data_IF_651453686758
#
_entry.id   IF_651453686758
#
_cell.length_a   1.000
_cell.length_b   1.000
_cell.length_c   1.000
_cell.angle_alpha   90.00
_cell.angle_beta   90.00
_cell.angle_gamma   90.00
#
_symmetry.space_group_name_H-M   'P 1'
#
loop_
_entity.id
_entity.type
_entity.pdbx_description
1 polymer ?
#
# COMPACT_ATOMS: atom_id res chain seq x y z
N UNK A 1 4.37 -6.44 3.37
CA UNK A 1 3.36 -5.49 3.48
C UNK A 1 2.53 -5.30 4.48
N UNK A 2 2.82 -4.08 5.76
CA UNK A 2 2.39 -3.92 7.05
C UNK A 2 0.99 -3.21 7.00
N UNK A 3 0.50 -2.85 6.02
CA UNK A 3 -0.69 -2.09 6.04
C UNK A 3 -0.26 -0.56 6.68
N UNK A 4 1.09 0.03 6.95
CA UNK A 4 1.23 1.12 7.72
C UNK A 4 0.72 2.36 7.21
N UNK A 5 0.72 2.37 5.54
CA UNK A 5 -0.31 3.54 5.64
C UNK A 5 -1.69 3.82 5.95
N UNK A 6 -2.26 3.06 6.36
CA UNK A 6 -3.71 3.00 6.91
C UNK A 6 -3.97 3.20 8.56
N UNK A 7 -2.40 2.45 8.95
CA UNK A 7 -2.00 2.48 10.47
C UNK A 7 -1.89 3.94 11.09
N UNK A 8 -1.10 4.68 10.38
CA UNK A 8 -0.05 5.92 10.23
C UNK A 8 -0.53 7.04 8.90
N UNK A 9 -1.83 7.23 8.75
CA UNK A 9 -2.59 7.60 8.07
C UNK A 9 -1.44 8.91 7.77
N UNK A 10 -1.72 10.20 8.77
CA UNK A 10 -1.03 11.42 8.38
C UNK A 10 0.87 11.13 8.18
N UNK A 11 1.44 10.35 7.88
CA UNK A 11 2.86 10.12 7.92
C UNK A 11 3.18 9.89 6.65
N UNK A 12 2.69 8.38 5.89
CA UNK A 12 3.88 8.35 4.95
C UNK A 12 2.66 8.43 3.52
N UNK A 13 1.38 9.21 3.87
CA UNK A 13 0.43 9.63 2.81
C UNK A 13 0.90 11.01 2.21
N UNK A 14 1.86 11.90 3.14
CA UNK A 14 2.25 13.12 3.24
C UNK A 14 3.98 13.23 2.77
N UNK A 15 4.51 11.88 2.79
CA UNK A 15 5.76 12.25 1.75
C UNK A 15 5.88 12.51 0.69
N UNK A 16 6.65 13.11 0.09
CA UNK A 16 6.90 13.52 -1.09
C UNK A 16 6.86 12.47 -2.48
N UNK A 17 8.00 11.45 -2.03
CA UNK A 17 7.65 9.57 -2.57
C UNK A 17 6.19 9.55 -2.48
N UNK A 18 5.33 9.69 -1.59
CA UNK A 18 3.96 9.26 -1.93
C UNK A 18 2.49 10.41 -2.26
N UNK A 19 3.27 11.14 -2.94
CA UNK A 19 2.28 12.23 -3.50
C UNK A 19 0.94 11.85 -3.97
N UNK A 20 -0.07 12.14 -3.61
CA UNK A 20 -1.45 11.72 -4.02
C UNK A 20 -1.91 10.32 -3.76
N UNK A 21 -1.66 9.60 -2.44
CA UNK A 21 -2.67 8.51 -2.10
C UNK A 21 -3.05 9.04 -0.92
N UNK A 22 -3.16 9.84 -0.63
CA UNK A 22 -4.02 10.25 0.97
C UNK A 22 -5.71 10.05 0.68
N UNK A 23 -5.97 10.32 -0.63
CA UNK A 23 -7.31 10.19 -1.09
C UNK A 23 -7.85 8.46 -1.04
N UNK A 24 -7.02 7.27 -1.44
CA UNK A 24 -6.93 6.23 -1.37
C UNK A 24 -7.03 5.69 -0.05
N UNK A 25 -5.76 6.48 0.62
CA UNK A 25 -5.90 6.22 2.55
C UNK A 25 -7.00 6.77 2.75
N UNK A 26 -7.89 7.66 2.94
CA UNK A 26 -8.90 8.39 3.31
C UNK A 26 -10.19 7.24 2.57
N UNK A 27 -10.16 6.80 1.86
CA UNK A 27 -11.49 6.12 1.61
C UNK A 27 -11.46 5.06 1.91
N UNK A 28 -9.90 4.40 2.19
CA UNK A 28 -9.98 3.05 2.89
C UNK A 28 -10.50 3.18 4.61
N UNK A 29 -10.15 4.28 5.12
CA UNK A 29 -10.37 3.97 6.68
C UNK A 29 -11.88 3.66 6.93
N UNK A 30 -12.64 4.18 6.48
CA UNK A 30 -13.96 3.81 7.17
C UNK A 30 -14.16 1.86 6.63
N UNK A 31 -13.69 0.98 5.83
CA UNK A 31 -13.42 0.01 5.72
C UNK A 31 -13.11 -0.91 6.94
N UNK A 32 -11.67 0.11 7.45
CA UNK A 32 -11.36 -0.94 8.45
C UNK A 32 -11.64 -0.64 9.57
N UNK A 33 -12.56 0.20 9.69
CA UNK A 33 -13.08 0.45 11.04
C UNK A 33 -14.79 -0.27 10.70
N UNK A 34 -15.17 -0.32 10.19
CA UNK A 34 -15.89 -1.09 9.81
C UNK A 34 -16.05 -2.41 10.10
N UNK A 35 -15.31 -3.50 9.42
CA UNK A 35 -14.88 -4.71 9.68
C UNK A 35 -13.74 -5.20 10.22
N UNK A 36 -13.67 -6.25 10.93
CA UNK A 36 -12.28 -6.97 11.63
C UNK A 36 -11.20 -7.66 10.71
N UNK A 37 -10.36 -6.41 10.19
CA UNK A 37 -9.83 -7.03 8.80
C UNK A 37 -8.48 -6.18 9.64
N UNK A 38 -7.17 -6.99 9.36
CA UNK A 38 -5.91 -6.35 9.37
C UNK A 38 -5.49 -4.75 8.30
N UNK A 39 -5.18 -4.10 8.41
CA UNK A 39 -5.08 -2.60 7.66
C UNK A 39 -4.43 -3.33 6.49
N UNK A 40 -3.62 -4.16 6.22
CA UNK A 40 -2.60 -4.85 4.86
C UNK A 40 -3.33 -5.86 4.29
N UNK A 41 -4.10 -6.73 5.04
CA UNK A 41 -5.42 -7.55 4.26
C UNK A 41 -6.58 -6.56 3.61
N UNK A 42 -6.62 -5.35 4.20
CA UNK A 42 -7.88 -4.64 3.41
C UNK A 42 -7.11 -3.88 2.40
N UNK A 43 -6.13 -3.50 2.19
CA UNK A 43 -5.23 -2.69 0.90
C UNK A 43 -4.86 -3.89 -0.37
N UNK A 44 -4.62 -5.18 0.05
CA UNK A 44 -4.59 -6.41 -0.43
C UNK A 44 -5.67 -6.71 -1.16
N UNK A 45 -6.73 -6.92 -0.32
CA UNK A 45 -8.17 -7.08 -1.00
C UNK A 45 -8.59 -6.39 -1.56
N UNK A 46 -8.63 -5.09 -1.31
CA UNK A 46 -9.64 -3.92 -1.87
C UNK A 46 -8.40 -4.04 -3.58
N UNK A 47 -7.55 -4.04 -3.71
CA UNK A 47 -6.72 -4.03 -4.71
C UNK A 47 -7.15 -4.94 -5.80
N UNK A 48 -6.90 -6.04 -4.94
CA UNK A 48 -7.62 -7.29 -5.86
C UNK A 48 -8.87 -7.09 -6.38
N UNK A 49 -9.52 -6.87 -5.68
CA UNK A 49 -11.08 -6.59 -6.06
C UNK A 49 -11.26 -5.11 -6.93
N UNK A 50 -10.28 -4.51 -6.90
CA UNK A 50 -10.34 -3.48 -7.81
C UNK A 50 -9.57 -3.65 -9.38
N UNK A 51 -8.59 -4.09 -9.18
CA UNK A 51 -7.91 -5.09 -10.46
C UNK A 51 -9.24 -5.75 -11.41
N UNK A 52 -9.92 -6.66 -10.69
CA UNK A 52 -10.84 -7.52 -11.05
C UNK A 52 -12.11 -7.00 -11.90
N UNK A 53 -12.41 -5.55 -11.27
CA UNK A 53 -13.65 -4.83 -12.19
C UNK A 53 -12.55 -4.14 -13.49
N UNK A 54 -11.38 -4.25 -13.89
CA UNK A 54 -10.82 -4.02 -15.37
C UNK A 54 -10.94 -5.09 -16.49
N UNK A 55 -11.71 -4.76 -17.35
CA UNK A 55 -11.54 -5.78 -18.44
C UNK A 55 -10.06 -6.80 -18.94
N UNK A 56 -10.23 -7.49 -19.06
CA UNK A 56 -8.56 -8.31 -19.20
C UNK A 56 -7.79 -8.71 -18.71
N UNK A 57 -8.69 -8.25 -16.62
CA UNK A 57 -7.26 -8.10 -15.77
C UNK A 57 -7.17 -9.47 -15.39
N UNK A 58 -6.32 -10.32 -14.93
CA UNK A 58 -5.89 -11.47 -14.33
C UNK A 58 -7.04 -11.91 -12.84
N UNK A 59 -7.33 -12.82 -12.56
CA UNK A 59 -7.76 -13.11 -11.68
C UNK A 59 -6.66 -13.40 -10.17
N UNK A 60 -6.51 -12.35 -9.47
CA UNK A 60 -5.44 -11.98 -8.39
C UNK A 60 -5.93 -12.92 -7.32
N UNK A 61 -4.69 -13.53 -6.63
CA UNK A 61 -4.93 -14.72 -5.46
C UNK A 61 -5.06 -13.42 -4.32
N UNK A 62 -6.04 -13.29 -3.61
CA UNK A 62 -5.89 -12.68 -1.94
C UNK A 62 -5.28 -13.78 -0.57
N UNK A 63 -4.69 -13.04 -0.24
CA UNK A 63 -4.10 -14.02 1.15
C UNK A 63 -4.11 -13.00 2.28
N UNK A 64 -5.13 -13.74 3.28
CA UNK A 64 -4.95 -12.66 4.68
C UNK A 64 -3.99 -13.53 6.08
N UNK A 65 -4.03 -13.15 6.84
CA UNK A 65 -3.27 -13.12 7.77
C UNK A 65 -2.11 -12.14 8.02
N UNK A 66 -1.94 -10.88 7.37
CA UNK A 66 -0.94 -9.93 8.09
C UNK A 66 -1.06 -9.19 9.03
N UNK A 67 -0.14 -9.27 9.96
CA UNK A 67 0.15 -8.37 11.43
C UNK A 67 -0.23 -7.47 10.73
N UNK A 68 -0.44 -6.09 11.40
CA UNK A 68 -0.52 -4.89 11.36
C UNK A 68 1.29 -4.74 11.53
N UNK A 69 1.41 -3.59 11.34
CA UNK A 69 2.27 -2.97 11.39
C UNK A 69 2.65 -2.41 13.16
N UNK A 70 3.69 -2.12 13.63
CA UNK A 70 3.76 -1.18 14.89
C UNK A 70 4.77 0.17 14.87
N UNK A 71 5.47 0.04 13.49
CA UNK A 71 6.26 1.01 13.42
C UNK A 71 6.03 1.93 11.81
N UNK A 72 6.50 3.48 11.68
CA UNK A 72 6.43 3.98 10.36
C UNK A 72 7.80 2.94 9.67
N UNK A 73 7.80 2.96 8.55
CA UNK A 73 8.56 2.97 7.29
C UNK A 73 9.80 4.02 7.87
N UNK A 74 11.01 3.87 7.40
CA UNK A 74 11.53 5.19 6.86
C UNK A 74 11.47 5.59 5.49
N UNK A 75 12.00 7.33 5.52
CA UNK A 75 11.43 7.09 4.36
C UNK A 75 12.66 7.40 2.96
N UNK A 76 12.68 7.20 2.11
CA UNK A 76 13.31 6.97 0.84
C UNK A 76 13.19 5.40 0.00
N UNK A 77 12.16 4.45 1.12
CA UNK A 77 11.67 3.28 0.44
C UNK A 77 10.89 3.27 -0.93
N UNK A 78 10.32 4.26 -1.33
CA UNK A 78 9.49 4.03 -2.37
C UNK A 78 10.08 5.15 -3.62
N UNK A 79 9.80 4.10 -4.70
CA UNK A 79 10.95 5.03 -5.54
C UNK A 79 10.25 5.98 -6.24
N UNK A 80 10.79 7.12 -7.09
CA UNK A 80 10.56 8.29 -7.71
C UNK A 80 10.48 8.08 -8.96
N UNK A 81 9.93 8.91 -10.01
CA UNK A 81 10.18 8.50 -11.57
C UNK A 81 11.14 9.48 -12.03
N UNK A 82 12.08 10.28 -11.16
CA UNK A 82 12.97 10.84 -11.56
C UNK A 82 14.43 9.39 -11.23
N UNK A 83 14.37 8.13 -10.65
CA UNK A 83 15.06 8.00 -10.29
C UNK A 83 15.73 7.07 -11.52
N UNK A 84 17.45 6.89 -10.97
CA UNK A 84 17.62 5.66 -12.60
C UNK A 84 17.43 4.67 -12.36
N UNK A 85 17.43 3.78 -13.52
CA UNK A 85 17.28 2.76 -14.14
C UNK A 85 18.20 1.62 -12.85
N UNK A 86 18.80 2.29 -12.62
CA UNK A 86 20.10 1.34 -11.71
C UNK A 86 19.63 1.25 -10.25
N UNK A 87 19.33 2.62 -9.66
CA UNK A 87 18.33 2.93 -8.45
C UNK A 87 17.18 1.88 -8.32
N UNK A 88 16.32 1.90 -9.51
CA UNK A 88 15.11 1.55 -9.50
C UNK A 88 15.40 -0.55 -8.87
N UNK A 89 16.06 -0.92 -10.06
CA UNK A 89 16.73 -2.60 -10.07
C UNK A 89 16.98 -2.30 -8.41
N UNK A 90 17.84 -1.85 -8.03
CA UNK A 90 18.87 -2.01 -6.60
C UNK A 90 17.38 -2.00 -5.79
N UNK A 91 17.03 -1.15 -5.83
CA UNK A 91 15.50 -0.96 -4.80
C UNK A 91 14.84 -2.32 -4.54
N UNK A 92 14.34 -3.04 -6.00
CA UNK A 92 13.43 -3.95 -5.95
C UNK A 92 14.58 -5.38 -5.79
N UNK A 93 15.38 -5.17 -5.82
CA UNK A 93 16.09 -6.02 -5.36
C UNK A 93 16.46 -6.63 -3.69
N UNK A 94 16.77 -5.37 -2.87
CA UNK A 94 16.36 -5.35 -1.63
C UNK A 94 15.21 -5.70 -1.05
N UNK A 95 14.10 -4.91 -1.44
CA UNK A 95 12.75 -5.02 -1.10
C UNK A 95 11.49 -6.74 -0.34
#
# INVERSE_FOLDING_TARGET
>A
AGGSMLIFPEVEANRAENAGISDGVDGQLPFLAAYPVTAADLVQFAAAVDITNCPGAPRLKSFAGHPNTTAVPHEGLVLQPQDSVTQIIGHFADA
#
